data_IF_947648746476
#
_entry.id   IF_947648746476
#
_cell.length_a   1.000
_cell.length_b   1.000
_cell.length_c   1.000
_cell.angle_alpha   90.00
_cell.angle_beta   90.00
_cell.angle_gamma   90.00
#
_symmetry.space_group_name_H-M   'P 1'
#
loop_
_entity.id
_entity.type
_entity.pdbx_description
1 polymer ?
#
# COMPACT_ATOMS: atom_id res chain seq x y z
N UNK A 1 17.05 -12.54 6.69
CA UNK A 1 16.90 -13.80 5.62
C UNK A 1 17.82 -15.04 5.99
N UNK A 2 18.55 -14.75 6.99
CA UNK A 2 19.33 -15.88 7.10
C UNK A 2 18.76 -17.54 7.86
N UNK A 3 17.26 -16.82 8.11
CA UNK A 3 16.63 -18.25 8.89
C UNK A 3 16.05 -19.12 7.60
N UNK A 4 16.21 -18.42 6.42
CA UNK A 4 15.89 -19.28 5.28
C UNK A 4 14.63 -19.24 5.09
N UNK A 5 13.33 -18.78 5.44
CA UNK A 5 12.07 -18.53 5.41
C UNK A 5 11.59 -17.55 4.61
N UNK A 6 12.55 -16.77 3.53
CA UNK A 6 12.17 -15.68 2.38
C UNK A 6 13.35 -15.67 1.11
N UNK A 7 12.62 -15.65 0.29
CA UNK A 7 13.30 -15.64 -1.12
C UNK A 7 12.70 -14.73 -1.59
N UNK A 8 11.96 -13.68 -1.59
CA UNK A 8 11.52 -12.96 -2.34
C UNK A 8 10.58 -11.76 -1.71
N UNK A 9 10.99 -10.61 -1.25
CA UNK A 9 10.48 -9.16 -0.71
C UNK A 9 10.36 -8.24 -1.34
N UNK A 10 9.61 -7.24 -0.90
CA UNK A 10 9.01 -6.09 -1.88
C UNK A 10 8.36 -5.12 -0.72
N UNK A 11 8.95 -3.83 -1.22
CA UNK A 11 8.39 -2.66 -0.58
C UNK A 11 7.76 -1.92 -1.78
N UNK A 12 6.80 -0.85 -0.94
CA UNK A 12 5.79 0.13 -2.07
C UNK A 12 6.79 1.12 -2.09
N UNK A 13 7.81 1.28 -1.34
CA UNK A 13 8.84 2.75 -2.14
C UNK A 13 9.96 2.27 -3.05
N UNK A 14 9.40 1.49 -4.26
CA UNK A 14 10.74 1.13 -5.29
C UNK A 14 10.78 0.02 -4.71
N UNK A 15 11.18 -0.52 -3.86
CA UNK A 15 11.95 -1.73 -3.52
C UNK A 15 12.00 -3.09 -3.81
N UNK A 16 12.69 -4.41 -4.21
CA UNK A 16 12.45 -4.97 -4.49
C UNK A 16 13.94 -6.34 -3.98
N UNK A 17 14.07 -7.17 -3.75
CA UNK A 17 15.05 -8.42 -3.66
C UNK A 17 15.04 -9.75 -3.37
N UNK A 18 15.56 -10.25 -3.22
CA UNK A 18 15.52 -11.65 -2.75
C UNK A 18 16.69 -12.46 -2.31
N UNK A 19 16.93 -13.41 -0.80
CA UNK A 19 17.92 -14.06 -0.71
C UNK A 19 19.33 -14.05 -0.84
N UNK A 20 19.64 -14.36 -2.27
CA UNK A 20 20.67 -13.99 -2.74
C UNK A 20 22.11 -12.80 -2.41
N UNK A 21 21.54 -11.84 -1.93
CA UNK A 21 22.15 -10.86 -0.98
C UNK A 21 21.25 -10.32 0.21
N UNK A 22 21.65 -9.50 1.11
CA UNK A 22 20.90 -9.15 2.37
C UNK A 22 20.52 -7.42 2.17
N UNK A 23 20.66 -6.85 0.85
CA UNK A 23 19.94 -5.55 0.68
C UNK A 23 19.21 -5.70 -0.53
N UNK A 24 18.35 -4.68 -0.73
CA UNK A 24 16.96 -4.61 -1.90
C UNK A 24 18.47 -4.49 -3.53
N UNK A 25 17.55 -4.94 -4.31
CA UNK A 25 18.71 -4.65 -5.67
C UNK A 25 17.40 -4.81 -6.78
N UNK A 26 18.19 -3.37 -7.05
CA UNK A 26 17.56 -2.41 -8.82
C UNK A 26 17.57 -3.72 -10.07
N UNK A 27 19.10 -3.54 -10.02
CA UNK A 27 19.34 -4.54 -11.41
C UNK A 27 18.79 -5.97 -11.27
N UNK A 28 19.08 -6.43 -10.00
CA UNK A 28 18.42 -7.87 -9.96
C UNK A 28 16.61 -8.01 -10.03
N UNK A 29 16.39 -7.08 -9.92
CA UNK A 29 14.67 -6.81 -10.30
C UNK A 29 14.12 -6.30 -11.49
N UNK A 30 15.49 -5.81 -12.03
CA UNK A 30 15.43 -5.49 -13.52
C UNK A 30 15.64 -6.41 -14.53
N UNK A 31 16.74 -7.65 -14.33
CA UNK A 31 16.98 -8.66 -14.90
C UNK A 31 15.84 -9.93 -14.36
N UNK A 32 15.27 -9.69 -13.05
CA UNK A 32 14.18 -10.71 -12.97
C UNK A 32 12.40 -10.40 -14.44
N UNK A 33 12.76 -9.08 -14.42
CA UNK A 33 11.63 -8.69 -15.29
C UNK A 33 12.17 -9.16 -16.84
N UNK A 34 13.29 -8.86 -17.12
CA UNK A 34 14.45 -9.11 -18.31
C UNK A 34 13.43 -10.83 -18.68
N UNK A 35 13.99 -11.56 -17.30
CA UNK A 35 13.55 -13.11 -17.66
C UNK A 35 12.29 -13.22 -17.76
N UNK A 36 11.64 -13.08 -17.41
CA UNK A 36 9.73 -13.16 -17.02
C UNK A 36 9.62 -13.05 -18.36
N UNK A 37 9.98 -11.48 -19.16
CA UNK A 37 9.58 -10.98 -20.47
C UNK A 37 9.99 -12.43 -21.27
N UNK A 38 11.64 -12.65 -21.49
CA UNK A 38 11.95 -13.66 -22.33
C UNK A 38 11.41 -14.96 -22.26
N UNK A 39 11.15 -15.19 -21.24
CA UNK A 39 10.10 -16.23 -20.84
C UNK A 39 9.08 -16.40 -21.47
N UNK A 40 8.30 -15.18 -21.28
CA UNK A 40 6.85 -15.03 -22.38
C UNK A 40 6.95 -14.84 -23.83
N UNK A 41 8.14 -14.92 -23.85
CA UNK A 41 8.04 -14.95 -25.82
C UNK A 41 9.26 -15.69 -26.39
N UNK A 42 9.63 -16.86 -25.20
CA UNK A 42 10.83 -18.19 -26.10
C UNK A 42 9.83 -18.53 -27.39
N UNK A 43 9.15 -18.87 -27.36
CA UNK A 43 8.38 -19.51 -28.79
C UNK A 43 7.91 -18.26 -29.70
N UNK A 44 8.27 -17.02 -29.27
CA UNK A 44 8.02 -15.88 -30.58
C UNK A 44 8.80 -16.36 -31.60
N UNK A 45 8.34 -15.92 -33.04
CA UNK A 45 9.25 -16.13 -33.92
C UNK A 45 9.36 -14.47 -34.14
N UNK A 46 10.66 -14.23 -35.02
CA UNK A 46 10.58 -12.97 -35.75
C UNK A 46 9.97 -12.21 -36.44
N UNK A 47 9.64 -11.42 -36.10
CA UNK A 47 8.18 -10.77 -36.92
C UNK A 47 6.81 -10.73 -36.08
N UNK A 48 6.56 -11.48 -35.00
CA UNK A 48 5.48 -11.75 -34.60
C UNK A 48 5.38 -10.62 -33.45
N UNK A 49 4.42 -10.40 -33.13
CA UNK A 49 3.81 -9.62 -32.12
C UNK A 49 4.81 -9.84 -30.79
N UNK A 50 5.42 -9.43 -29.54
CA UNK A 50 6.23 -9.89 -28.55
C UNK A 50 4.70 -9.85 -27.39
N UNK A 51 4.51 -10.33 -26.52
CA UNK A 51 3.94 -10.09 -25.22
C UNK A 51 4.92 -9.32 -24.04
N UNK A 52 4.24 -7.73 -23.75
CA UNK A 52 4.64 -6.78 -23.46
C UNK A 52 4.57 -7.17 -21.98
N UNK A 53 5.14 -5.98 -21.05
CA UNK A 53 4.91 -5.78 -19.60
C UNK A 53 3.24 -5.36 -19.61
N UNK A 54 2.56 -4.89 -20.24
CA UNK A 54 0.95 -4.48 -19.88
C UNK A 54 0.55 -5.56 -19.95
N UNK A 55 1.13 -6.54 -21.50
CA UNK A 55 0.36 -7.67 -21.50
C UNK A 55 -0.08 -8.73 -20.37
N UNK A 56 1.64 -8.61 -19.81
CA UNK A 56 2.01 -9.81 -18.54
C UNK A 56 1.27 -9.13 -17.60
N UNK A 57 1.15 -8.07 -17.15
CA UNK A 57 0.79 -7.27 -15.98
C UNK A 57 -1.24 -6.89 -16.13
N UNK A 58 -1.63 -7.20 -17.71
CA UNK A 58 -3.13 -7.51 -17.51
C UNK A 58 -3.51 -8.73 -17.18
N UNK A 59 -3.01 -9.70 -17.63
CA UNK A 59 -3.29 -11.04 -17.65
C UNK A 59 -2.83 -11.63 -15.85
N UNK A 60 -2.36 -11.15 -15.27
CA UNK A 60 -1.42 -11.20 -14.20
C UNK A 60 -2.93 -10.79 -13.74
N UNK A 61 -3.53 -9.56 -13.17
CA UNK A 61 -5.01 -8.97 -12.98
C UNK A 61 -5.61 -9.62 -13.20
N UNK A 62 -5.88 -10.17 -14.15
CA UNK A 62 -7.17 -10.97 -14.62
C UNK A 62 -7.15 -12.41 -13.86
N UNK A 63 -6.28 -12.91 -13.50
CA UNK A 63 -5.75 -13.93 -12.79
C UNK A 63 -6.23 -13.65 -11.33
N UNK A 64 -5.65 -12.62 -10.47
CA UNK A 64 -5.47 -12.61 -9.25
C UNK A 64 -6.35 -11.35 -8.98
N UNK A 65 -7.05 -10.32 -9.56
CA UNK A 65 -7.63 -9.15 -9.34
C UNK A 65 -6.60 -8.09 -9.14
N UNK A 66 -7.01 -7.08 -9.54
CA UNK A 66 -6.22 -5.94 -9.90
C UNK A 66 -6.06 -5.23 -8.07
N UNK A 67 -5.51 -5.05 -7.61
CA UNK A 67 -4.92 -4.39 -6.34
C UNK A 67 -4.59 -2.26 -6.57
N UNK A 68 -5.71 -1.38 -7.38
CA UNK A 68 -5.39 -0.46 -7.02
C UNK A 68 -4.73 0.58 -6.09
N UNK A 69 -3.51 0.46 -5.88
CA UNK A 69 -2.67 1.64 -5.37
C UNK A 69 -1.91 2.65 -5.22
N UNK A 70 -2.65 3.61 -4.39
CA UNK A 70 -1.89 5.19 -4.28
C UNK A 70 -0.98 5.50 -2.73
N UNK A 71 -0.15 6.23 -2.88
CA UNK A 71 0.35 6.56 -1.15
C UNK A 71 0.56 8.29 -1.42
N UNK A 72 -0.37 8.90 -0.29
CA UNK A 72 -0.83 10.02 -0.40
C UNK A 72 0.26 10.77 1.28
N UNK A 73 1.61 11.61 0.85
CA UNK A 73 2.46 12.21 1.68
C UNK A 73 2.25 13.52 2.34
N UNK A 74 1.92 13.80 3.04
CA UNK A 74 1.45 14.92 3.63
C UNK A 74 3.05 15.49 4.50
N UNK A 75 3.74 16.04 3.89
CA UNK A 75 5.37 16.46 4.77
C UNK A 75 4.87 17.90 5.26
N UNK A 76 6.15 17.45 6.13
CA UNK A 76 6.23 18.90 7.04
C UNK A 76 4.95 19.40 7.92
N UNK A 77 3.89 18.31 8.08
CA UNK A 77 2.78 18.73 9.15
C UNK A 77 3.79 19.08 10.63
N UNK A 78 2.72 20.36 11.42
CA UNK A 78 3.13 20.53 13.00
C UNK A 78 2.60 19.18 13.37
N UNK A 79 3.86 19.20 14.07
CA UNK A 79 4.00 17.66 15.10
C UNK A 79 2.60 17.28 16.29
N UNK A 80 2.66 18.37 16.74
CA UNK A 80 1.41 18.11 17.75
C UNK A 80 0.06 17.66 17.01
N UNK A 81 -0.46 18.71 15.82
CA UNK A 81 -1.79 18.16 15.25
C UNK A 81 -1.31 16.76 14.12
N UNK A 82 -0.17 16.41 13.86
CA UNK A 82 -0.31 15.13 13.41
C UNK A 82 -0.54 13.88 14.59
N UNK A 83 0.17 14.21 15.63
CA UNK A 83 0.04 13.36 16.13
C UNK A 83 -1.19 12.99 17.12
N UNK A 84 -1.81 14.15 17.49
CA UNK A 84 -3.40 14.22 17.79
C UNK A 84 -4.46 13.83 16.44
N UNK A 85 -4.06 13.53 15.46
CA UNK A 85 -5.06 12.88 14.39
C UNK A 85 -4.50 11.14 14.53
N UNK A 86 -3.69 10.68 14.91
CA UNK A 86 -3.18 9.28 14.59
C UNK A 86 -3.51 9.13 16.21
N UNK A 87 -3.24 9.90 17.14
CA UNK A 87 -4.35 9.23 18.63
C UNK A 87 -5.78 9.27 18.51
N UNK A 88 -6.09 10.17 17.33
CA UNK A 88 -8.15 10.13 17.60
C UNK A 88 -8.17 9.19 16.32
N UNK A 89 -7.24 8.55 15.68
CA UNK A 89 -7.46 7.11 14.35
C UNK A 89 -7.13 5.96 15.27
N UNK A 90 -6.41 6.24 16.69
CA UNK A 90 -5.93 4.95 17.28
C UNK A 90 -7.85 4.74 17.92
N UNK A 91 -8.34 5.90 18.67
CA UNK A 91 -9.08 5.90 19.32
C UNK A 91 -10.10 5.06 18.95
N UNK A 92 -10.68 6.00 17.75
CA UNK A 92 -11.93 5.38 16.51
C UNK A 92 -11.34 4.06 16.04
N UNK A 93 -10.23 3.40 15.58
CA UNK A 93 -9.96 2.00 15.53
C UNK A 93 -10.16 0.94 16.90
N UNK A 94 -9.98 1.38 18.10
CA UNK A 94 -10.38 0.94 19.19
C UNK A 94 -11.59 0.52 19.63
N UNK A 95 -12.27 1.18 19.09
CA UNK A 95 -14.20 1.60 19.24
C UNK A 95 -14.48 1.02 18.10
N UNK A 96 -13.94 0.80 16.49
CA UNK A 96 -14.56 -0.17 15.58
C UNK A 96 -14.91 -1.27 15.77
N UNK A 97 -16.12 -1.48 15.05
CA UNK A 97 -16.45 -3.05 15.30
C UNK A 97 -16.36 -3.36 13.75
N UNK A 98 -16.31 -4.92 13.37
CA UNK A 98 -16.80 -5.69 12.32
C UNK A 98 -17.59 -5.46 12.26
N UNK A 99 -17.76 -5.56 10.81
CA UNK A 99 -19.33 -5.00 9.79
C UNK A 99 -20.15 -3.27 10.33
N UNK A 100 -18.88 -2.73 11.23
CA UNK A 100 -19.33 -1.41 10.59
C UNK A 100 -19.36 -0.46 8.98
N UNK A 101 -20.13 0.22 8.90
CA UNK A 101 -20.10 0.66 7.39
C UNK A 101 -19.80 1.72 7.76
N UNK A 102 -18.33 1.93 6.28
CA UNK A 102 -18.20 3.25 5.79
C UNK A 102 -18.42 3.82 4.50
N UNK A 103 -19.71 4.08 4.91
CA UNK A 103 -20.44 3.93 3.14
C UNK A 103 -20.75 2.78 2.66
N UNK A 104 -20.18 2.53 1.11
CA UNK A 104 -19.76 1.17 0.92
C UNK A 104 -18.78 0.53 1.43
N UNK A 105 -17.96 0.80 1.79
CA UNK A 105 -17.03 -0.12 2.55
C UNK A 105 -17.64 -0.78 4.02
N UNK A 106 -17.74 -2.07 3.86
CA UNK A 106 -18.47 -3.42 5.30
C UNK A 106 -16.60 -3.32 6.31
N UNK A 107 -16.76 -3.08 7.20
CA UNK A 107 -15.18 -2.97 7.79
C UNK A 107 -14.79 -4.17 8.21
N UNK A 108 -13.97 -5.05 8.08
CA UNK A 108 -13.70 -6.01 8.64
C UNK A 108 -13.08 -5.73 10.38
N UNK A 109 -11.94 -5.08 9.48
CA UNK A 109 -11.26 -4.88 11.23
C UNK A 109 -10.57 -3.39 11.16
N UNK A 110 -10.32 -2.99 12.08
CA UNK A 110 -9.59 -2.15 12.14
C UNK A 110 -9.09 -1.97 13.21
N UNK A 111 -7.65 -1.82 13.74
CA UNK A 111 -5.75 -1.45 14.47
C UNK A 111 -4.93 -0.87 14.45
N UNK A 112 -4.08 -0.59 15.20
CA UNK A 112 -2.80 -0.19 15.72
C UNK A 112 -1.93 -0.95 14.73
N UNK A 113 -1.21 -1.43 13.86
CA UNK A 113 -0.42 -2.76 13.53
C UNK A 113 0.53 -2.95 14.33
N UNK A 114 1.19 -3.88 15.01
CA UNK A 114 1.92 -4.57 15.31
C UNK A 114 2.72 -6.00 14.91
N UNK A 115 4.36 -6.08 14.90
CA UNK A 115 4.61 -7.40 13.99
C UNK A 115 5.13 -7.70 15.31
N UNK A 116 5.55 -9.07 15.76
CA UNK A 116 6.45 -10.01 16.46
C UNK A 116 7.38 -10.52 15.56
N UNK A 117 8.96 -10.66 15.45
CA UNK A 117 9.48 -11.18 14.82
C UNK A 117 9.42 -12.90 15.01
N UNK A 118 9.47 -13.36 13.74
CA UNK A 118 9.61 -15.10 14.15
C UNK A 118 10.69 -15.35 14.95
N UNK A 119 11.81 -14.76 14.29
CA UNK A 119 13.12 -15.23 14.53
C UNK A 119 13.80 -14.66 15.82
N UNK A 120 13.57 -13.48 15.96
CA UNK A 120 14.25 -12.60 16.73
C UNK A 120 13.26 -12.61 18.58
N UNK A 121 11.89 -13.03 17.77
CA UNK A 121 11.20 -12.45 19.16
C UNK A 121 10.99 -11.29 19.24
N UNK A 122 11.28 -10.30 18.66
CA UNK A 122 11.37 -8.71 19.10
C UNK A 122 9.86 -8.12 18.33
N UNK A 123 9.05 -7.43 18.83
CA UNK A 123 7.85 -6.57 19.03
C UNK A 123 7.87 -5.28 18.71
N UNK A 124 7.33 -4.93 17.43
CA UNK A 124 7.54 -3.68 17.26
C UNK A 124 5.43 -2.99 17.40
N UNK A 125 5.87 -2.11 18.00
CA UNK A 125 4.15 -1.26 17.87
C UNK A 125 3.64 -0.58 17.29
N UNK A 126 2.61 0.53 17.07
CA UNK A 126 2.47 1.37 16.62
C UNK A 126 3.06 2.06 15.19
N UNK A 127 2.90 0.72 14.66
CA UNK A 127 3.84 0.62 13.08
C UNK A 127 2.26 1.08 11.75
N UNK A 128 1.23 1.60 12.19
CA UNK A 128 -0.33 2.21 11.30
C UNK A 128 -1.15 2.07 11.83
N UNK A 129 -2.11 2.86 12.05
CA UNK A 129 -3.71 2.61 11.59
C UNK A 129 -4.22 2.05 10.69
N UNK A 130 -4.81 0.28 10.55
CA UNK A 130 -5.15 0.38 9.49
C UNK A 130 -6.96 -0.24 9.79
N UNK A 131 -7.19 0.42 8.52
CA UNK A 131 -8.38 0.11 8.67
C UNK A 131 -9.14 -1.06 7.00
N UNK A 132 -8.91 -2.24 7.69
CA UNK A 132 -9.52 -3.19 6.62
C UNK A 132 -10.69 -3.81 6.51
N UNK A 133 -10.80 -3.49 4.87
CA UNK A 133 -12.63 -4.09 4.87
C UNK A 133 -12.79 -5.43 4.24
N UNK A 134 -14.09 -5.73 3.92
CA UNK A 134 -14.69 -7.05 3.59
C UNK A 134 -14.09 -8.01 2.37
N UNK A 135 -14.41 -6.60 1.93
CA UNK A 135 -13.87 -6.55 -0.13
C UNK A 135 -12.25 -6.57 -0.25
N UNK A 136 -11.54 -6.69 0.58
CA UNK A 136 -10.18 -7.07 0.45
C UNK A 136 -9.62 -5.43 0.37
N UNK A 137 -10.46 -4.10 0.44
CA UNK A 137 -9.67 -2.63 0.15
C UNK A 137 -9.22 -2.47 1.79
N UNK A 138 -8.31 -1.42 1.78
CA UNK A 138 -7.53 -0.56 3.33
C UNK A 138 -7.74 0.15 3.10
N UNK A 139 -7.10 1.25 4.06
CA UNK A 139 -6.51 2.64 4.11
C UNK A 139 -5.77 2.31 5.65
N UNK A 140 -4.62 2.69 5.30
CA UNK A 140 -3.63 2.75 6.58
C UNK A 140 -3.38 4.18 6.71
N UNK A 141 -2.99 4.51 8.01
CA UNK A 141 -2.00 5.93 8.25
C UNK A 141 -0.89 5.60 9.24
N UNK A 142 0.18 6.36 8.54
CA UNK A 142 1.28 6.21 9.34
C UNK A 142 2.17 7.92 9.19
N UNK A 143 2.32 7.77 10.51
CA UNK A 143 3.19 9.21 11.00
C UNK A 143 4.79 8.62 10.96
N UNK A 144 5.57 9.34 10.02
CA UNK A 144 6.78 9.07 10.19
C UNK A 144 7.59 10.59 10.45
N UNK A 145 8.61 10.45 10.85
CA UNK A 145 10.00 11.74 11.01
C UNK A 145 9.07 12.81 11.85
N UNK A 146 8.86 12.39 13.17
CA UNK A 146 8.28 13.90 14.49
C UNK A 146 9.65 14.27 14.58
N UNK A 147 10.36 14.58 14.28
CA UNK A 147 11.94 15.43 14.31
C UNK A 147 11.23 17.24 14.39
N UNK A 148 12.44 17.80 14.49
CA UNK A 148 12.12 19.03 14.87
C UNK A 148 12.08 19.54 13.22
N UNK A 149 12.33 18.72 12.32
CA UNK A 149 11.01 19.10 10.61
C UNK A 149 10.09 19.19 10.65
N UNK A 150 9.33 19.10 12.00
CA UNK A 150 7.92 18.66 11.58
C UNK A 150 7.51 17.10 10.95
N UNK A 151 6.36 16.78 10.71
CA UNK A 151 5.96 15.22 10.83
C UNK A 151 5.24 14.80 9.24
N UNK A 152 5.76 13.59 8.88
CA UNK A 152 5.01 13.28 7.89
C UNK A 152 4.14 12.47 7.68
N UNK A 153 2.85 12.64 7.46
CA UNK A 153 1.28 11.66 7.97
C UNK A 153 1.38 11.05 6.02
N UNK A 154 1.46 9.69 6.55
CA UNK A 154 1.28 9.29 4.87
C UNK A 154 -0.42 8.12 5.20
N UNK A 155 -0.72 8.54 3.76
CA UNK A 155 -2.13 7.49 3.81
C UNK A 155 -1.84 6.43 2.45
N UNK A 156 -1.84 5.19 2.78
CA UNK A 156 -1.83 4.11 1.82
C UNK A 156 -3.21 4.07 1.64
N UNK A 157 -3.73 4.17 0.58
CA UNK A 157 -5.12 3.79 0.52
C UNK A 157 -4.89 2.51 -0.98
N UNK A 158 -5.51 1.26 -0.93
CA UNK A 158 -5.57 0.17 -1.65
C UNK A 158 -6.97 -0.28 -1.84
N UNK A 159 -7.23 -0.88 -2.92
CA UNK A 159 -8.80 -1.05 -3.03
C UNK A 159 -8.19 -1.90 -4.09
N UNK A 160 -9.04 -3.51 -3.99
CA UNK A 160 -9.01 -4.78 -4.14
C UNK A 160 -10.44 -4.55 -5.26
N UNK A 161 -9.76 -4.76 -6.65
CA UNK A 161 -11.27 -5.13 -7.50
C UNK A 161 -10.96 -6.20 -8.29
N UNK A 162 -11.99 -7.25 -8.33
CA UNK A 162 -12.04 -8.76 -8.77
C UNK A 162 -12.41 -8.98 -9.98
N UNK A 163 -13.12 -7.45 -10.57
CA UNK A 163 -14.29 -7.76 -11.96
C UNK A 163 -13.25 -6.69 -12.89
N UNK A 164 -12.73 -7.88 -13.74
CA UNK A 164 -11.53 -7.84 -14.99
C UNK A 164 -12.22 -6.80 -15.73
N UNK A 165 -13.52 -5.91 -16.05
CA UNK A 165 -13.87 -5.23 -16.88
C UNK A 165 -13.67 -3.69 -16.47
N UNK A 166 -13.00 -3.90 -15.08
CA UNK A 166 -12.58 -2.50 -14.34
C UNK A 166 -11.45 -2.48 -14.30
N UNK A 167 -10.23 -3.65 -14.58
CA UNK A 167 -9.31 -3.67 -13.98
C UNK A 167 -8.41 -2.47 -15.14
N UNK A 168 -9.49 -2.03 -15.92
CA UNK A 168 -8.27 -0.67 -16.99
C UNK A 168 -8.50 0.73 -16.50
N UNK A 169 -9.72 0.44 -15.29
CA UNK A 169 -9.96 2.12 -14.93
C UNK A 169 -8.49 3.10 -14.75
N UNK A 170 -8.52 4.13 -15.05
CA UNK A 170 -7.28 4.89 -14.12
C UNK A 170 -7.16 4.79 -12.59
N UNK A 171 -5.95 4.28 -12.39
CA UNK A 171 -6.38 4.38 -10.64
C UNK A 171 -6.22 5.49 -9.42
N UNK A 172 -6.17 6.69 -9.76
CA UNK A 172 -7.03 7.56 -8.86
C UNK A 172 -8.98 7.83 -9.49
N UNK A 173 -9.10 7.69 -10.31
CA UNK A 173 -10.50 7.02 -10.62
C UNK A 173 -11.21 6.37 -9.80
N UNK A 174 -10.59 4.78 -10.01
CA UNK A 174 -10.88 4.05 -9.15
C UNK A 174 -10.76 4.23 -7.50
N UNK A 175 -9.80 4.21 -7.27
CA UNK A 175 -9.29 5.05 -5.85
C UNK A 175 -10.03 6.36 -5.23
N UNK A 176 -11.01 6.79 -6.10
CA UNK A 176 -11.49 8.02 -5.67
C UNK A 176 -12.45 8.22 -4.41
N UNK A 177 -13.38 7.15 -4.39
CA UNK A 177 -14.52 7.04 -3.52
C UNK A 177 -13.28 6.45 -2.09
N UNK A 178 -12.69 5.78 -2.00
CA UNK A 178 -11.80 5.16 -0.67
C UNK A 178 -10.80 6.49 -0.36
N UNK A 179 -10.19 7.73 -1.00
CA UNK A 179 -9.39 8.53 -1.04
C UNK A 179 -10.56 9.37 -0.32
N UNK A 180 -11.53 9.60 -1.07
CA UNK A 180 -12.49 10.62 -0.06
C UNK A 180 -13.01 10.23 1.62
N UNK A 181 -12.95 8.87 1.66
CA UNK A 181 -13.62 7.95 2.70
C UNK A 181 -12.30 7.73 4.05
N UNK A 182 -10.57 8.05 3.18
CA UNK A 182 -9.52 7.77 4.13
C UNK A 182 -9.54 9.76 4.74
N UNK A 183 -10.04 10.52 3.83
CA UNK A 183 -10.19 12.10 4.69
C UNK A 183 -10.83 12.61 5.43
N UNK A 184 -12.29 11.52 5.33
CA UNK A 184 -13.53 12.06 5.94
C UNK A 184 -13.10 11.24 7.34
N UNK A 185 -12.42 10.22 7.44
CA UNK A 185 -12.03 9.21 8.79
C UNK A 185 -11.10 10.11 9.68
N UNK A 186 -10.09 10.43 8.31
CA UNK A 186 -9.05 10.66 9.83
C UNK A 186 -9.19 12.09 9.87
N UNK A 187 -10.20 13.20 9.39
CA UNK A 187 -10.06 14.56 9.90
C UNK A 187 -8.94 15.00 9.45
N UNK A 188 -7.82 14.88 8.35
CA UNK A 188 -6.49 14.75 8.25
C UNK A 188 -6.74 16.44 8.10
N UNK A 189 -7.17 17.26 7.17
CA UNK A 189 -7.47 18.33 7.22
C UNK A 189 -7.64 19.39 8.64
N UNK A 190 -8.59 19.26 9.30
CA UNK A 190 -8.83 19.45 10.33
C UNK A 190 -7.92 19.75 11.68
N UNK A 191 -6.93 18.60 11.69
CA UNK A 191 -5.77 18.00 12.64
C UNK A 191 -4.40 18.76 11.57
N UNK A 192 -3.98 19.63 10.67
CA UNK A 192 -3.17 19.26 9.87
C UNK A 192 -3.04 20.83 9.27
N UNK A 193 -4.18 20.85 8.57
CA UNK A 193 -4.07 22.27 8.28
C UNK A 193 -3.99 22.17 6.60
N UNK A 194 -3.77 20.71 6.10
CA UNK A 194 -3.56 20.45 4.91
C UNK A 194 -4.57 20.38 3.72
N UNK A 195 -4.74 20.89 2.81
CA UNK A 195 -5.66 20.48 1.79
C UNK A 195 -5.74 19.68 0.90
N UNK A 196 -4.30 19.15 0.57
CA UNK A 196 -3.82 18.46 -0.65
C UNK A 196 -2.65 17.38 -0.48
N UNK A 197 -2.16 16.44 -0.55
CA UNK A 197 -0.83 16.01 -0.09
C UNK A 197 0.55 16.20 -0.75
N UNK A 198 1.44 16.50 -0.43
CA UNK A 198 2.67 17.14 -1.09
C UNK A 198 3.14 16.23 -2.07
N UNK A 199 3.15 14.73 -1.85
CA UNK A 199 3.24 13.97 -2.63
C UNK A 199 2.51 12.77 -3.09
N UNK A 200 2.28 12.22 -4.27
CA UNK A 200 1.59 11.59 -4.29
C UNK A 200 2.04 10.41 -5.38
N UNK A 201 2.12 9.24 -4.95
CA UNK A 201 3.10 7.95 -5.34
C UNK A 201 1.37 6.92 -5.95
#
# INVERSE_FOLDING_TARGET
>A
MDAGKLSICGEESFGTGSDHIREKDGIWAVLAWLSIIAYRNKEKKVGETLVSVSNVVKEHWATFGRNFFSRYDYEECESEGANKMVEYLRDLASKSKQGDSYGEYVLQFADDFSYKDPVDGSVVTKQGVRFVFSDGSRIIFRLSGTGSAGATVRVYIEQFEPDASKHELDAQVALKPLIDLALSVSKLKDFTGREKPTVIT
#
